data_IF_253579633834
#
_entry.id   IF_253579633834
#
_cell.length_a   1.000
_cell.length_b   1.000
_cell.length_c   1.000
_cell.angle_alpha   90.00
_cell.angle_beta   90.00
_cell.angle_gamma   90.00
#
_symmetry.space_group_name_H-M   'P 1'
#
loop_
_entity.id
_entity.type
_entity.pdbx_description
1 polymer ?
#
# COMPACT_ATOMS: atom_id res chain seq x y z
N UNK A 1 8.47 7.79 -7.16
CA UNK A 1 8.65 7.08 -6.78
C UNK A 1 7.92 5.36 -7.45
N UNK A 2 8.81 5.11 -7.66
CA UNK A 2 8.29 3.70 -8.65
C UNK A 2 7.92 2.61 -7.08
N UNK A 3 7.05 2.49 -7.59
CA UNK A 3 6.43 1.30 -6.48
C UNK A 3 6.73 0.01 -7.17
N UNK A 4 7.74 -0.67 -6.88
CA UNK A 4 8.09 -1.98 -7.59
C UNK A 4 7.06 -3.06 -6.82
N UNK A 5 6.48 -3.76 -7.32
CA UNK A 5 5.78 -4.97 -7.09
C UNK A 5 7.31 -6.14 -7.05
N UNK A 6 7.99 -6.07 -6.80
CA UNK A 6 8.81 -6.95 -6.03
C UNK A 6 9.54 -7.59 -4.94
N UNK A 7 8.10 -8.59 -4.81
CA UNK A 7 8.12 -9.26 -3.23
C UNK A 7 9.67 -9.27 -2.83
N UNK A 8 10.42 -10.25 -3.57
CA UNK A 8 11.61 -10.79 -3.30
C UNK A 8 12.60 -9.87 -2.27
N UNK A 9 12.32 -8.26 -2.70
CA UNK A 9 13.51 -7.66 -2.61
C UNK A 9 12.77 -7.11 -0.92
N UNK A 10 11.58 -6.68 -1.15
CA UNK A 10 11.08 -6.35 -0.33
C UNK A 10 10.76 -7.39 1.39
N UNK A 11 11.18 -8.35 0.85
CA UNK A 11 11.12 -9.50 1.93
C UNK A 11 12.10 -10.13 2.42
N UNK A 12 13.64 -9.43 1.48
CA UNK A 12 15.27 -9.56 2.28
C UNK A 12 15.12 -8.20 2.91
N UNK A 13 14.46 -7.16 3.12
CA UNK A 13 14.20 -6.19 3.31
C UNK A 13 14.02 -6.31 4.91
N UNK A 14 12.51 -6.70 4.79
CA UNK A 14 11.99 -7.59 6.21
C UNK A 14 13.02 -8.47 6.73
N UNK A 15 13.70 -9.33 6.79
CA UNK A 15 14.06 -10.34 6.80
C UNK A 15 15.34 -9.68 7.72
N UNK A 16 16.17 -8.41 6.92
CA UNK A 16 16.91 -8.00 7.75
C UNK A 16 17.02 -7.02 8.82
N UNK A 17 15.52 -6.30 8.52
CA UNK A 17 15.11 -5.41 9.78
C UNK A 17 14.76 -6.81 11.10
N UNK A 18 14.64 -7.43 10.98
CA UNK A 18 14.08 -8.78 12.00
C UNK A 18 15.12 -8.81 12.23
N UNK A 19 16.93 -9.52 11.76
CA UNK A 19 17.47 -9.59 12.26
C UNK A 19 18.27 -8.09 13.10
N UNK A 20 18.27 -6.95 12.16
CA UNK A 20 18.96 -5.89 12.67
C UNK A 20 17.96 -5.76 14.10
N UNK A 21 16.84 -6.30 14.67
CA UNK A 21 16.73 -5.91 15.70
C UNK A 21 16.75 -7.06 16.86
N UNK A 22 17.37 -7.95 16.55
CA UNK A 22 17.78 -9.03 17.30
C UNK A 22 16.92 -10.42 16.99
N UNK A 23 16.35 -10.30 16.53
CA UNK A 23 14.79 -11.70 16.13
C UNK A 23 15.97 -12.57 14.65
N UNK A 24 14.96 -13.92 15.21
CA UNK A 24 15.74 -14.62 14.37
C UNK A 24 14.45 -14.76 13.25
N UNK A 25 14.80 -14.61 12.04
CA UNK A 25 13.30 -14.29 10.71
C UNK A 25 13.38 -15.90 10.59
N UNK A 26 14.27 -16.97 10.51
CA UNK A 26 13.62 -18.50 10.35
C UNK A 26 12.95 -19.14 11.42
N UNK A 27 12.85 -18.69 12.49
CA UNK A 27 12.13 -19.30 13.75
C UNK A 27 10.55 -19.52 12.95
N UNK A 28 9.59 -20.33 13.61
CA UNK A 28 8.94 -20.80 12.98
C UNK A 28 7.20 -19.62 13.55
N UNK A 29 7.52 -18.70 14.62
CA UNK A 29 6.40 -18.30 14.32
C UNK A 29 6.94 -16.57 13.87
N UNK A 30 8.21 -16.39 12.76
CA UNK A 30 8.58 -15.32 12.14
C UNK A 30 9.18 -15.72 10.51
N UNK A 31 8.57 -16.91 10.24
CA UNK A 31 9.32 -17.67 9.00
C UNK A 31 8.39 -16.81 7.99
N UNK A 32 7.30 -16.85 7.96
CA UNK A 32 6.36 -16.41 7.02
C UNK A 32 6.06 -14.31 7.06
N UNK A 33 6.82 -13.99 8.14
CA UNK A 33 6.71 -12.94 8.45
C UNK A 33 7.24 -11.92 7.31
N UNK A 34 8.16 -12.02 7.04
CA UNK A 34 9.07 -11.01 5.43
C UNK A 34 8.06 -11.14 4.59
N UNK A 35 7.11 -12.30 4.23
CA UNK A 35 6.25 -12.39 3.01
C UNK A 35 5.11 -11.21 3.39
N UNK A 36 5.00 -11.24 4.56
CA UNK A 36 3.21 -11.33 5.05
C UNK A 36 3.45 -9.31 5.28
N UNK A 37 4.64 -8.65 5.55
CA UNK A 37 4.98 -7.84 6.23
C UNK A 37 4.83 -7.19 4.56
N UNK A 38 5.87 -7.85 3.08
CA UNK A 38 6.25 -7.00 2.33
C UNK A 38 4.62 -6.72 1.58
N UNK A 39 4.08 -7.44 1.56
CA UNK A 39 2.81 -7.97 1.01
C UNK A 39 1.56 -6.91 1.45
N UNK A 40 1.87 -6.42 2.72
CA UNK A 40 0.96 -5.08 3.70
C UNK A 40 1.60 -3.68 3.24
N UNK A 41 2.67 -3.87 3.10
CA UNK A 41 3.62 -2.56 2.70
C UNK A 41 2.86 -2.19 1.36
N UNK A 42 3.35 -3.10 0.25
CA UNK A 42 3.11 -2.70 -1.07
C UNK A 42 0.94 -2.72 -0.99
N UNK A 43 0.45 -3.04 -0.70
CA UNK A 43 -0.74 -2.81 -0.77
C UNK A 43 -1.45 -1.52 0.05
N UNK A 44 -0.73 -0.87 1.48
CA UNK A 44 -0.84 0.42 1.65
C UNK A 44 0.31 1.36 0.62
N UNK A 45 0.84 1.02 0.11
CA UNK A 45 1.08 2.07 -0.95
C UNK A 45 1.05 1.89 -1.98
N UNK A 46 -0.14 1.03 -2.61
CA UNK A 46 -0.87 0.90 -3.59
C UNK A 46 -1.04 2.28 -4.67
N UNK A 47 -1.64 3.27 -3.54
CA UNK A 47 -1.80 4.06 -4.24
C UNK A 47 -1.29 5.04 -4.79
N UNK A 48 0.11 4.92 -4.35
CA UNK A 48 1.17 6.01 -5.27
C UNK A 48 1.63 5.70 -6.44
N UNK A 49 1.17 4.46 -6.66
CA UNK A 49 1.40 4.50 -8.50
C UNK A 49 0.05 4.53 -9.21
N UNK A 50 -0.86 4.75 -8.55
CA UNK A 50 -2.21 5.31 -9.24
C UNK A 50 -2.46 6.97 -10.03
N UNK A 51 -3.51 7.21 -10.46
CA UNK A 51 -3.89 8.58 -10.94
C UNK A 51 -5.12 8.68 -10.45
N UNK A 52 -6.06 9.90 -10.41
CA UNK A 52 -7.68 9.82 -9.83
C UNK A 52 -8.19 9.35 -11.18
N UNK A 53 -7.66 9.08 -12.16
CA UNK A 53 -8.32 8.40 -14.03
C UNK A 53 -7.91 7.05 -13.94
N UNK A 54 -7.25 6.52 -13.37
CA UNK A 54 -6.98 5.04 -13.34
C UNK A 54 -8.20 4.41 -11.91
N UNK A 55 -8.00 5.41 -11.07
CA UNK A 55 -9.27 5.13 -9.75
C UNK A 55 -10.77 4.97 -10.26
N UNK A 56 -11.04 5.73 -11.51
CA UNK A 56 -12.20 6.40 -11.85
C UNK A 56 -12.75 5.15 -12.80
N UNK A 57 -11.80 4.43 -13.42
CA UNK A 57 -11.83 2.87 -14.06
C UNK A 57 -13.09 3.62 -15.30
N UNK A 58 -12.82 4.96 -16.32
CA UNK A 58 -13.59 5.42 -16.96
C UNK A 58 -15.20 5.82 -16.56
N UNK A 59 -15.45 5.52 -14.98
CA UNK A 59 -16.94 5.71 -14.69
C UNK A 59 -17.12 7.50 -14.77
N UNK A 60 -17.05 7.86 -16.04
CA UNK A 60 -17.48 9.55 -16.33
C UNK A 60 -18.44 9.70 -16.96
N UNK A 61 -19.57 10.29 -16.56
CA UNK A 61 -20.46 10.80 -17.13
C UNK A 61 -20.65 12.01 -17.59
N UNK A 62 -21.39 12.47 -18.84
CA UNK A 62 -21.29 13.90 -19.68
C UNK A 62 -22.93 14.04 -18.58
N UNK A 63 -22.70 14.99 -17.37
CA UNK A 63 -23.77 15.65 -16.86
C UNK A 63 -23.17 17.16 -16.46
N UNK A 64 -24.22 17.78 -16.44
CA UNK A 64 -24.22 19.28 -15.71
C UNK A 64 -24.48 19.60 -14.60
N UNK A 65 -24.23 19.52 -13.60
CA UNK A 65 -24.95 19.98 -12.13
C UNK A 65 -24.11 21.59 -11.71
N UNK A 66 -25.21 22.14 -11.49
CA UNK A 66 -24.70 23.22 -10.72
C UNK A 66 -24.56 23.77 -9.57
N UNK A 67 -25.02 22.56 -8.81
CA UNK A 67 -25.74 22.68 -7.37
C UNK A 67 -24.31 22.22 -6.49
N UNK A 68 -24.40 22.12 -5.20
CA UNK A 68 -23.91 21.48 -4.27
C UNK A 68 -23.33 20.06 -4.01
N UNK A 69 -22.44 19.65 -4.28
CA UNK A 69 -22.42 18.01 -3.90
C UNK A 69 -21.60 17.86 -2.83
N UNK A 70 -22.03 16.92 -1.71
CA UNK A 70 -21.96 16.61 -0.36
C UNK A 70 -21.92 15.67 -0.35
N UNK A 71 -20.50 14.71 0.55
CA UNK A 71 -20.52 13.23 0.08
C UNK A 71 -19.75 13.23 1.80
N UNK A 72 -20.50 12.40 2.70
CA UNK A 72 -19.82 12.42 4.06
C UNK A 72 -19.64 11.00 4.38
N UNK A 73 -18.89 11.24 5.21
CA UNK A 73 -18.04 9.27 6.33
C UNK A 73 -17.41 8.82 5.18
N UNK A 74 -16.37 9.77 4.61
CA UNK A 74 -14.97 8.96 3.76
C UNK A 74 -14.17 8.43 4.36
N UNK A 75 -14.33 7.40 4.56
CA UNK A 75 -12.85 6.48 5.38
C UNK A 75 -11.79 7.07 4.35
N UNK A 76 -10.67 7.10 5.09
CA UNK A 76 -9.21 7.85 4.21
C UNK A 76 -8.21 7.05 5.04
N UNK A 77 -7.06 6.57 4.57
CA UNK A 77 -6.39 5.86 4.99
C UNK A 77 -4.89 6.61 4.23
N UNK A 78 -3.70 6.76 4.86
CA UNK A 78 -2.69 7.09 3.95
C UNK A 78 -1.38 7.17 4.98
N UNK A 79 -0.50 7.23 4.54
CA UNK A 79 0.90 7.27 5.28
C UNK A 79 1.47 8.53 4.91
N UNK A 80 2.27 9.14 5.60
CA UNK A 80 2.79 10.23 5.94
C UNK A 80 4.26 9.69 4.83
N UNK A 81 5.33 10.35 4.41
CA UNK A 81 5.96 10.11 4.18
C UNK A 81 7.10 9.30 5.04
N UNK A 82 7.26 10.37 6.19
CA UNK A 82 7.92 10.32 7.54
C UNK A 82 7.91 9.00 8.32
#
# INVERSE_FOLDING_TARGET
MLVRDDPPDAERAVSQLLRALGEDPTREGLERTPERVARAMAFLNSGASKTPLDVLNGAIFTESYEGMVLVQDIEFYSLCEH
#
